data_IF_628692916452
#
_entry.id   IF_628692916452
#
_cell.length_a   1.000
_cell.length_b   1.000
_cell.length_c   1.000
_cell.angle_alpha   90.00
_cell.angle_beta   90.00
_cell.angle_gamma   90.00
#
_symmetry.space_group_name_H-M   'P 1'
#
loop_
_entity.id
_entity.type
_entity.pdbx_description
1 polymer ?
#
# COMPACT_ATOMS: atom_id res chain seq x y z
N UNK A 1 -31.46 27.88 20.75
CA UNK A 1 -30.16 26.90 20.72
C UNK A 1 -29.34 27.93 20.41
N UNK A 2 -28.10 28.47 21.20
CA UNK A 2 -27.00 28.87 20.82
C UNK A 2 -25.67 27.97 20.81
N UNK A 3 -25.95 28.45 19.88
CA UNK A 3 -24.28 27.66 18.80
C UNK A 3 -23.01 28.62 19.83
N UNK A 4 -22.48 28.53 20.61
CA UNK A 4 -21.18 28.59 21.18
C UNK A 4 -19.83 28.31 20.46
N UNK A 5 -19.17 29.60 20.23
CA UNK A 5 -18.13 29.61 19.48
C UNK A 5 -16.90 29.40 20.33
N UNK A 6 -17.05 28.13 19.61
CA UNK A 6 -15.28 27.12 20.26
C UNK A 6 -14.27 28.18 19.95
N UNK A 7 -14.10 29.29 20.75
CA UNK A 7 -12.43 29.60 20.84
C UNK A 7 -11.67 28.72 21.24
N UNK A 8 -10.86 27.93 20.11
CA UNK A 8 -9.60 27.11 20.51
C UNK A 8 -8.72 28.05 21.14
N UNK A 9 -8.38 27.86 21.87
CA UNK A 9 -7.22 29.12 22.82
C UNK A 9 -5.86 28.63 21.94
N UNK A 10 -5.11 29.62 21.44
CA UNK A 10 -3.77 30.29 20.96
C UNK A 10 -3.08 28.50 21.10
N UNK A 11 -3.11 28.34 22.27
CA UNK A 11 -2.27 26.86 22.56
C UNK A 11 -2.85 25.64 21.58
N UNK A 12 -3.95 25.47 21.68
CA UNK A 12 -4.75 24.53 20.64
C UNK A 12 -4.49 24.86 19.66
N UNK A 13 -4.55 25.89 18.77
CA UNK A 13 -4.39 25.38 17.38
C UNK A 13 -2.84 25.31 17.49
N UNK A 14 -1.75 25.84 17.70
CA UNK A 14 -0.36 25.51 17.60
C UNK A 14 -0.21 23.64 17.90
N UNK A 15 -0.53 23.01 18.89
CA UNK A 15 -0.86 21.34 19.00
C UNK A 15 -1.28 21.06 17.61
N UNK A 16 -2.89 21.81 17.33
CA UNK A 16 -3.36 21.21 16.05
C UNK A 16 -2.48 21.19 14.79
N UNK A 17 -2.04 22.27 14.84
CA UNK A 17 -0.48 22.35 13.76
C UNK A 17 0.54 21.57 13.85
N UNK A 18 0.99 20.91 15.03
CA UNK A 18 1.98 20.21 15.04
C UNK A 18 1.62 18.88 14.85
N UNK A 19 0.30 18.63 15.26
CA UNK A 19 -0.04 17.00 15.26
C UNK A 19 -0.33 17.18 13.73
N UNK A 20 -0.85 17.68 12.99
CA UNK A 20 -0.89 18.14 10.94
C UNK A 20 0.06 17.59 10.73
N UNK A 21 1.14 18.40 11.17
CA UNK A 21 2.14 18.29 10.21
C UNK A 21 3.21 17.00 10.25
N UNK A 22 3.03 16.95 11.76
CA UNK A 22 3.56 15.26 12.30
C UNK A 22 3.18 13.98 11.38
N UNK A 23 1.54 14.53 11.07
CA UNK A 23 0.78 13.48 10.23
C UNK A 23 1.10 13.51 9.17
N UNK A 24 1.28 14.59 8.55
CA UNK A 24 1.89 14.81 6.81
C UNK A 24 3.72 13.99 6.53
N UNK A 25 3.97 14.11 7.41
CA UNK A 25 5.17 13.70 7.47
C UNK A 25 5.62 12.59 7.74
N UNK A 26 4.43 11.38 8.47
CA UNK A 26 4.60 10.35 8.46
C UNK A 26 4.05 9.85 7.35
N UNK A 27 3.00 10.40 6.41
CA UNK A 27 2.14 9.74 5.74
C UNK A 27 3.07 10.06 4.26
N UNK A 28 4.02 11.04 4.48
CA UNK A 28 5.13 11.09 3.21
C UNK A 28 6.29 9.91 3.39
N UNK A 29 6.78 9.48 4.34
CA UNK A 29 7.76 8.93 4.81
C UNK A 29 6.87 7.09 4.58
N UNK A 30 6.21 6.76 4.93
CA UNK A 30 5.27 6.12 4.75
C UNK A 30 4.80 5.40 3.16
N UNK A 31 4.78 6.39 2.34
CA UNK A 31 4.00 6.09 0.60
C UNK A 31 5.81 5.95 0.26
N UNK A 32 6.81 6.06 0.24
CA UNK A 32 8.04 6.03 0.13
C UNK A 32 8.47 4.86 0.58
N UNK A 33 8.00 4.39 1.68
CA UNK A 33 8.81 2.95 2.18
C UNK A 33 7.66 2.03 1.51
N UNK A 34 6.61 1.91 1.48
CA UNK A 34 5.35 1.29 0.46
C UNK A 34 6.37 0.80 -0.99
N UNK A 35 6.72 2.17 -1.85
CA UNK A 35 7.18 2.11 -3.13
C UNK A 35 8.14 0.87 -3.00
N UNK A 36 9.41 1.21 -2.11
CA UNK A 36 10.26 0.41 -1.80
C UNK A 36 10.61 -0.92 -1.70
N UNK A 37 9.09 -1.29 -0.96
CA UNK A 37 8.95 -2.69 -0.56
C UNK A 37 8.54 -3.07 -1.61
N UNK A 38 7.60 -2.46 -2.45
CA UNK A 38 7.43 -3.06 -3.53
C UNK A 38 7.74 -3.29 -4.82
N UNK A 39 9.05 -2.30 -5.00
CA UNK A 39 9.85 -2.44 -5.79
C UNK A 39 10.59 -3.65 -5.45
N UNK A 40 11.51 -3.77 -4.62
CA UNK A 40 11.74 -4.86 -4.06
C UNK A 40 10.56 -6.60 -4.30
N UNK A 41 9.81 -6.79 -3.81
CA UNK A 41 8.88 -7.85 -4.60
C UNK A 41 8.96 -8.26 -5.69
N UNK A 42 8.56 -6.99 -6.80
CA UNK A 42 8.85 -7.01 -7.96
C UNK A 42 10.16 -7.70 -8.42
N UNK A 43 10.89 -6.70 -8.13
CA UNK A 43 12.32 -7.82 -8.59
C UNK A 43 12.64 -9.22 -8.10
N UNK A 44 12.50 -9.20 -6.77
CA UNK A 44 12.73 -10.87 -6.09
C UNK A 44 11.67 -11.51 -7.29
N UNK A 45 10.44 -11.34 -7.37
CA UNK A 45 9.85 -12.33 -8.37
C UNK A 45 10.19 -12.13 -9.91
N UNK A 46 10.86 -11.08 -10.40
CA UNK A 46 10.94 -11.33 -11.68
C UNK A 46 12.73 -11.79 -11.84
N UNK A 47 13.49 -11.98 -10.87
CA UNK A 47 14.90 -12.53 -10.63
C UNK A 47 14.32 -14.11 -10.28
N UNK A 48 13.82 -14.64 -9.62
CA UNK A 48 13.59 -15.61 -9.08
C UNK A 48 12.21 -16.47 -10.46
N UNK A 49 11.55 -15.93 -11.12
CA UNK A 49 10.66 -16.15 -12.23
C UNK A 49 11.46 -16.34 -13.37
N UNK A 50 12.48 -15.37 -13.87
CA UNK A 50 13.84 -15.65 -14.92
C UNK A 50 14.76 -16.95 -14.84
N UNK A 51 14.92 -17.01 -13.33
CA UNK A 51 15.91 -17.95 -13.11
C UNK A 51 15.70 -19.18 -12.82
N UNK A 52 14.09 -19.56 -12.66
CA UNK A 52 13.39 -20.34 -12.97
C UNK A 52 13.38 -20.86 -14.53
N UNK A 53 13.60 -20.69 -15.43
CA UNK A 53 14.12 -20.53 -16.76
C UNK A 53 15.01 -20.72 -17.43
N UNK A 54 16.46 -19.56 -16.97
CA UNK A 54 17.43 -19.76 -17.60
C UNK A 54 18.45 -21.04 -17.42
N UNK A 55 18.14 -21.57 -15.47
CA UNK A 55 18.85 -22.70 -14.72
C UNK A 55 18.45 -23.82 -15.18
N UNK A 56 18.77 -24.66 -16.09
CA UNK A 56 18.71 -26.08 -15.71
C UNK A 56 18.61 -26.24 -14.34
N UNK A 57 19.81 -26.40 -14.05
CA UNK A 57 19.81 -27.06 -12.53
C UNK A 57 18.56 -26.93 -11.18
N UNK A 58 17.75 -25.94 -11.74
CA UNK A 58 16.12 -24.99 -10.99
C UNK A 58 15.20 -25.79 -11.46
N UNK A 59 15.07 -26.76 -12.52
CA UNK A 59 13.79 -27.14 -13.28
C UNK A 59 13.31 -28.31 -12.36
N UNK A 60 14.16 -29.25 -11.56
CA UNK A 60 13.56 -29.91 -10.57
C UNK A 60 13.19 -29.92 -9.33
N UNK A 61 13.18 -28.80 -8.91
CA UNK A 61 12.82 -27.91 -7.80
C UNK A 61 11.71 -26.49 -7.83
N UNK A 62 11.01 -26.88 -9.58
CA UNK A 62 9.91 -26.20 -9.57
C UNK A 62 9.25 -25.95 -9.04
N UNK A 63 8.88 -26.57 -7.84
CA UNK A 63 7.40 -26.97 -7.08
C UNK A 63 8.02 -26.22 -5.86
N UNK A 64 9.08 -26.14 -5.64
CA UNK A 64 9.68 -25.84 -4.20
C UNK A 64 10.02 -23.94 -4.46
N UNK A 65 10.34 -24.01 -5.82
CA UNK A 65 10.56 -22.44 -6.29
C UNK A 65 8.72 -22.00 -5.99
N UNK A 66 7.97 -22.08 -7.02
CA UNK A 66 6.57 -21.61 -7.29
C UNK A 66 5.67 -21.64 -5.65
N UNK A 67 6.37 -22.40 -4.79
CA UNK A 67 5.79 -22.71 -3.71
C UNK A 67 6.30 -21.38 -2.79
N UNK A 68 7.44 -20.93 -2.97
CA UNK A 68 8.00 -20.06 -2.30
C UNK A 68 7.75 -18.45 -2.86
N UNK A 69 7.38 -18.54 -4.43
CA UNK A 69 6.97 -17.15 -4.68
C UNK A 69 5.48 -16.96 -4.58
N UNK A 70 4.97 -18.23 -4.20
CA UNK A 70 3.18 -17.89 -4.21
C UNK A 70 3.30 -17.45 -2.62
N UNK A 71 4.07 -17.87 -1.66
CA UNK A 71 4.27 -17.75 0.02
C UNK A 71 4.99 -16.20 0.21
N UNK A 72 5.55 -16.00 -0.84
CA UNK A 72 6.15 -14.46 -0.85
C UNK A 72 5.12 -13.66 -1.10
N UNK A 73 4.72 -13.70 -2.32
CA UNK A 73 3.39 -12.96 -2.35
C UNK A 73 2.21 -13.16 -1.81
N UNK A 74 1.58 -13.76 -1.08
CA UNK A 74 0.65 -14.12 0.39
C UNK A 74 1.28 -12.70 1.19
N UNK A 75 2.79 -13.39 1.38
CA UNK A 75 3.16 -12.30 2.65
C UNK A 75 2.82 -10.66 2.54
N UNK A 76 3.30 -10.54 1.23
CA UNK A 76 3.44 -8.96 0.74
C UNK A 76 1.83 -8.77 1.04
N UNK A 77 1.36 -9.59 0.32
CA UNK A 77 -0.59 -8.36 0.20
C UNK A 77 -0.76 -8.40 1.68
N UNK A 78 -0.47 -9.51 2.60
CA UNK A 78 -1.02 -9.56 3.54
C UNK A 78 -0.23 -8.05 4.36
N UNK A 79 0.80 -8.12 4.24
CA UNK A 79 1.47 -6.51 4.26
C UNK A 79 1.21 -5.39 4.00
N UNK A 80 0.95 -5.73 2.98
CA UNK A 80 0.20 -4.43 2.03
C UNK A 80 -1.31 -3.93 2.72
N UNK A 81 -2.02 -5.03 2.64
CA UNK A 81 -3.27 -4.86 3.38
C UNK A 81 -3.47 -4.47 4.76
N UNK A 82 -2.63 -4.82 5.89
CA UNK A 82 -2.21 -4.22 7.32
C UNK A 82 -1.66 -2.71 6.99
N UNK A 83 -0.96 -2.60 6.15
CA UNK A 83 0.01 -1.09 6.07
C UNK A 83 -1.16 -0.57 5.37
N UNK A 84 -1.63 -0.80 4.80
CA UNK A 84 -2.85 0.04 4.15
C UNK A 84 -4.12 0.56 5.13
N UNK A 85 -4.35 -0.47 6.42
CA UNK A 85 -5.70 -0.21 6.81
C UNK A 85 -5.00 1.14 8.38
N UNK A 86 -3.93 0.97 8.46
CA UNK A 86 -3.07 2.00 8.79
C UNK A 86 -2.74 3.34 8.76
N UNK A 87 -2.92 3.81 7.40
CA UNK A 87 -2.43 4.69 6.41
C UNK A 87 -3.86 5.46 6.42
N UNK A 88 -5.19 4.14 5.69
CA UNK A 88 -6.82 4.96 6.27
C UNK A 88 -6.95 5.78 7.41
N UNK A 89 -6.41 4.82 8.21
CA UNK A 89 -6.72 6.03 9.82
C UNK A 89 -5.88 7.30 10.24
N UNK A 90 -4.96 6.94 9.57
CA UNK A 90 -3.93 8.21 9.66
C UNK A 90 -4.35 9.36 8.84
N UNK A 91 -4.52 8.83 7.28
CA UNK A 91 -5.26 10.06 6.28
C UNK A 91 -6.85 10.62 6.93
N UNK A 92 -7.75 9.64 7.93
CA UNK A 92 -8.72 10.32 8.39
C UNK A 92 -8.14 11.19 9.49
N UNK A 93 -7.12 10.45 10.31
CA UNK A 93 -6.70 12.00 10.99
C UNK A 93 -6.32 13.07 10.78
N UNK A 94 -5.43 13.10 9.14
CA UNK A 94 -5.25 14.62 8.45
C UNK A 94 -6.67 15.31 8.50
N UNK A 95 -7.27 14.58 7.85
CA UNK A 95 -8.72 15.28 7.12
C UNK A 95 -9.92 15.71 8.83
N UNK A 96 -9.37 15.29 9.36
CA UNK A 96 -10.41 15.68 10.66
C UNK A 96 -9.66 17.16 11.24
N UNK A 97 -7.97 16.90 10.92
CA UNK A 97 -7.50 18.07 11.99
C UNK A 97 -7.83 19.24 11.09
N UNK A 98 -7.93 18.73 9.34
CA UNK A 98 -7.94 20.08 8.46
C UNK A 98 -9.30 20.65 8.84
N UNK A 99 -10.38 19.86 8.56
CA UNK A 99 -11.82 20.24 9.19
C UNK A 99 -11.74 21.21 10.20
N UNK A 100 -10.82 20.99 11.63
CA UNK A 100 -10.96 21.30 12.67
C UNK A 100 -10.01 22.61 12.58
N UNK A 101 -9.46 23.15 11.56
CA UNK A 101 -8.14 24.08 11.28
C UNK A 101 -9.46 25.12 10.32
N UNK A 102 -10.38 24.44 9.71
CA UNK A 102 -11.51 25.37 8.57
C UNK A 102 -10.30 25.83 7.37
N UNK A 103 -9.51 24.67 7.13
CA UNK A 103 -8.48 24.80 5.83
C UNK A 103 -9.05 23.63 4.78
N UNK A 104 -9.97 22.98 4.87
CA UNK A 104 -10.31 21.62 4.38
C UNK A 104 -10.99 22.22 3.07
N UNK A 105 -11.39 23.18 2.93
CA UNK A 105 -11.55 23.84 1.30
C UNK A 105 -10.54 24.52 0.87
N UNK A 106 -9.01 24.32 0.98
CA UNK A 106 -7.72 25.18 0.71
C UNK A 106 -7.30 24.23 -0.05
N UNK A 107 -7.07 23.31 0.53
CA UNK A 107 -6.43 21.57 0.34
C UNK A 107 -6.56 21.26 -0.92
N UNK A 108 -8.36 20.41 -0.20
CA UNK A 108 -8.97 19.31 -0.87
C UNK A 108 -10.30 19.72 -1.66
N UNK A 109 -10.57 20.36 -2.97
CA UNK A 109 -12.01 20.63 -3.89
C UNK A 109 -12.70 19.40 -3.29
N UNK A 110 -13.66 19.56 -3.30
CA UNK A 110 -15.17 18.61 -2.52
C UNK A 110 -15.27 17.92 -3.60
N UNK A 111 -14.64 17.16 -4.86
CA UNK A 111 -14.38 16.38 -6.13
C UNK A 111 -13.98 15.54 -5.58
N UNK A 112 -13.62 14.76 -4.51
CA UNK A 112 -13.37 13.65 -4.59
C UNK A 112 -14.14 12.98 -3.13
N UNK A 113 -15.07 12.40 -3.23
CA UNK A 113 -16.07 11.57 -2.58
C UNK A 113 -15.31 10.36 -1.91
N UNK A 114 -14.45 9.74 -3.01
CA UNK A 114 -13.13 8.55 -3.31
C UNK A 114 -12.51 9.04 -2.30
N UNK A 115 -12.23 8.39 -1.24
CA UNK A 115 -10.82 8.36 -0.46
C UNK A 115 -9.63 8.26 -1.12
N UNK A 116 -8.44 9.57 -0.96
CA UNK A 116 -7.77 9.33 -1.72
C UNK A 116 -6.98 8.14 -1.59
N UNK A 117 -6.73 7.64 -3.05
CA UNK A 117 -6.07 5.76 -2.89
C UNK A 117 -6.78 4.77 -3.13
N UNK A 118 -8.17 4.82 -3.11
CA UNK A 118 -9.31 4.22 -3.88
C UNK A 118 -9.16 3.13 -5.11
N UNK A 119 -8.19 3.65 -6.32
CA UNK A 119 -7.51 3.70 -7.33
C UNK A 119 -6.34 2.53 -7.27
N UNK A 120 -5.36 3.07 -6.33
CA UNK A 120 -4.14 2.67 -5.74
C UNK A 120 -4.56 1.59 -5.04
N UNK A 121 -5.33 1.25 -4.29
CA UNK A 121 -5.49 -0.02 -3.65
C UNK A 121 -6.17 -1.21 -5.06
N UNK A 122 -7.10 -0.77 -5.51
CA UNK A 122 -7.53 -1.87 -7.08
C UNK A 122 -5.83 -2.22 -7.54
N UNK A 123 -4.78 -1.35 -8.12
CA UNK A 123 -4.40 -1.20 -8.87
C UNK A 123 -2.94 -2.46 -8.27
N UNK A 124 -3.23 -2.21 -6.50
CA UNK A 124 -2.22 -3.11 -6.12
C UNK A 124 -2.50 -4.20 -5.76
N UNK A 125 -3.72 -4.70 -5.53
CA UNK A 125 -4.53 -6.20 -5.70
C UNK A 125 -4.16 -6.51 -7.04
N UNK A 126 -4.66 -5.79 -8.41
CA UNK A 126 -4.85 -6.33 -9.70
C UNK A 126 -2.97 -6.94 -9.78
N UNK A 127 -1.83 -6.13 -9.32
CA UNK A 127 -0.48 -7.00 -9.52
C UNK A 127 -0.66 -8.49 -8.24
N UNK A 128 -0.68 -7.75 -7.20
CA UNK A 128 -0.77 -9.24 -6.18
C UNK A 128 -1.44 -10.21 -7.51
N UNK A 129 -2.46 -10.08 -7.51
CA UNK A 129 -3.21 -11.19 -8.68
C UNK A 129 -2.40 -11.95 -9.40
N UNK A 130 -2.19 -11.01 -9.99
CA UNK A 130 -1.73 -11.05 -11.58
C UNK A 130 -0.10 -11.56 -11.43
N UNK A 131 0.70 -11.57 -10.19
CA UNK A 131 2.00 -12.45 -9.58
C UNK A 131 1.63 -13.28 -9.22
N UNK A 132 0.55 -13.79 -8.50
CA UNK A 132 0.34 -14.67 -8.10
C UNK A 132 -0.55 -15.85 -8.90
N UNK A 133 -1.09 -15.78 -10.07
CA UNK A 133 -1.32 -15.99 -11.05
C UNK A 133 -0.41 -16.54 -12.14
N UNK A 134 0.52 -15.88 -12.58
CA UNK A 134 2.18 -15.68 -12.75
C UNK A 134 2.95 -17.04 -12.53
N UNK A 135 2.56 -17.39 -10.94
CA UNK A 135 3.30 -18.17 -10.41
C UNK A 135 2.10 -19.76 -10.67
N UNK A 136 0.93 -19.55 -10.42
CA UNK A 136 -0.15 -20.86 -10.86
C UNK A 136 0.50 -21.30 -12.26
N UNK A 137 -0.12 -20.57 -13.01
CA UNK A 137 0.69 -20.57 -14.76
C UNK A 137 2.09 -21.10 -15.00
N UNK A 138 3.10 -20.58 -14.15
CA UNK A 138 4.71 -21.35 -14.05
C UNK A 138 4.35 -22.58 -13.77
N UNK A 139 3.66 -23.40 -12.78
CA UNK A 139 3.71 -24.40 -12.36
C UNK A 139 2.44 -25.55 -13.47
N UNK A 140 1.65 -24.72 -14.10
CA UNK A 140 0.79 -25.17 -14.81
C UNK A 140 1.57 -26.14 -15.64
N UNK A 141 2.49 -24.54 -16.24
CA UNK A 141 2.97 -25.02 -17.99
C UNK A 141 4.16 -26.30 -17.65
N UNK A 142 5.05 -26.32 -16.40
CA UNK A 142 6.26 -27.12 -16.33
C UNK A 142 5.36 -28.77 -15.94
N UNK A 143 4.58 -28.57 -15.02
CA UNK A 143 3.70 -30.10 -15.18
C UNK A 143 3.07 -30.70 -16.59
N UNK A 144 2.66 -29.45 -17.49
CA UNK A 144 2.04 -30.45 -18.69
C UNK A 144 3.09 -30.00 -20.03
N UNK A 145 4.57 -29.43 -19.66
CA UNK A 145 5.49 -30.47 -20.64
C UNK A 145 6.34 -31.71 -20.39
N UNK A 146 6.50 -32.38 -20.86
CA UNK A 146 6.49 -33.69 -20.33
C UNK A 146 8.34 -33.99 -20.36
#
# INVERSE_FOLDING_TARGET
MTVHPHHLDEIDVEVLLELYRQACINARAYIRLRYLRFAIFVAINAVVGAATFAIAELHPYHIYIALFGIVLTVLFWILDSRTQKFYDLKCRRILACEKLLGVADYFVPFTEEAPPGLPIRILMHLIFATILAGWLVLELLIVLQP
#
